data_IF_493361372042
#
_entry.id   IF_493361372042
#
_cell.length_a   1.000
_cell.length_b   1.000
_cell.length_c   1.000
_cell.angle_alpha   90.00
_cell.angle_beta   90.00
_cell.angle_gamma   90.00
#
_symmetry.space_group_name_H-M   'P 1'
#
loop_
_entity.id
_entity.type
_entity.pdbx_description
1 polymer ?
#
# COMPACT_ATOMS: atom_id res chain seq x y z
N UNK A 1 -22.06 -7.68 -21.48
CA UNK A 1 -21.46 -6.84 -20.55
C UNK A 1 -21.83 -5.64 -19.89
N UNK A 2 -21.70 -6.00 -18.49
CA UNK A 2 -22.42 -4.89 -18.37
C UNK A 2 -21.60 -3.26 -18.05
N UNK A 3 -22.22 -2.83 -17.82
CA UNK A 3 -21.04 -1.44 -18.20
C UNK A 3 -20.27 -1.10 -16.40
N UNK A 4 -19.21 -1.29 -16.62
CA UNK A 4 -18.99 -0.66 -14.90
C UNK A 4 -19.44 0.15 -14.07
N UNK A 5 -19.98 0.30 -13.06
CA UNK A 5 -20.52 1.68 -12.47
C UNK A 5 -19.94 2.70 -12.24
N UNK A 6 -18.52 2.74 -12.16
CA UNK A 6 -17.44 3.66 -12.16
C UNK A 6 -16.54 3.34 -13.19
N UNK A 7 -15.69 4.37 -13.76
CA UNK A 7 -14.93 4.44 -14.78
C UNK A 7 -13.93 4.82 -14.13
N UNK A 8 -13.12 4.55 -12.92
CA UNK A 8 -11.80 4.78 -12.33
C UNK A 8 -11.17 3.75 -12.47
N UNK A 9 -9.59 4.53 -12.32
CA UNK A 9 -8.41 4.16 -12.56
C UNK A 9 -7.57 3.67 -11.20
N UNK A 10 -6.79 3.36 -11.33
CA UNK A 10 -6.16 2.49 -9.59
C UNK A 10 -5.77 3.79 -9.08
N UNK A 11 -5.51 5.00 -9.71
CA UNK A 11 -5.35 7.03 -8.88
C UNK A 11 -6.36 7.67 -10.11
N UNK A 12 -6.96 8.02 -8.74
CA UNK A 12 -8.31 9.37 -9.06
C UNK A 12 -7.93 10.15 -8.57
N UNK A 13 -8.43 11.55 -8.70
CA UNK A 13 -8.18 12.65 -8.31
C UNK A 13 -9.60 12.99 -7.31
N UNK A 14 -9.80 14.24 -6.57
CA UNK A 14 -10.96 14.32 -5.27
C UNK A 14 -11.94 14.65 -6.42
N UNK A 15 -11.66 15.25 -7.70
CA UNK A 15 -13.52 16.00 -8.51
C UNK A 15 -13.44 14.54 -9.62
N UNK A 16 -12.82 13.66 -9.27
CA UNK A 16 -13.66 12.30 -9.97
C UNK A 16 -14.44 12.08 -8.92
N UNK A 17 -14.21 11.47 -7.89
CA UNK A 17 -14.70 10.85 -6.25
C UNK A 17 -16.01 11.91 -6.42
N UNK A 18 -16.31 13.06 -6.30
CA UNK A 18 -17.46 13.76 -5.67
C UNK A 18 -18.74 13.40 -5.99
N UNK A 19 -19.12 13.30 -7.41
CA UNK A 19 -19.90 13.14 -8.22
C UNK A 19 -20.38 11.64 -7.98
N UNK A 20 -19.84 10.96 -7.15
CA UNK A 20 -20.43 9.52 -6.87
C UNK A 20 -20.59 9.33 -5.41
N UNK A 21 -20.28 10.90 -3.96
CA UNK A 21 -20.60 10.58 -3.41
C UNK A 21 -22.16 9.92 -2.87
N UNK A 22 -22.33 8.87 -1.82
CA UNK A 22 -23.58 8.28 -1.04
C UNK A 22 -23.72 7.40 -2.15
N UNK A 23 -22.94 6.76 -3.39
CA UNK A 23 -23.53 5.64 -3.92
C UNK A 23 -23.40 4.52 -3.47
N UNK A 24 -24.61 3.33 -3.18
CA UNK A 24 -24.30 2.02 -2.44
C UNK A 24 -22.97 1.56 -2.99
N UNK A 25 -22.49 1.43 -4.51
CA UNK A 25 -21.90 0.19 -4.86
C UNK A 25 -20.17 1.21 -4.30
N UNK A 26 -20.32 2.35 -3.86
CA UNK A 26 -19.02 2.79 -3.60
C UNK A 26 -18.59 2.57 -2.49
N UNK A 27 -17.51 2.17 -1.57
CA UNK A 27 -16.71 2.49 -0.24
C UNK A 27 -15.94 3.33 0.01
N UNK A 28 -15.53 4.53 0.43
CA UNK A 28 -14.61 5.11 0.34
C UNK A 28 -14.13 4.81 1.83
N UNK A 29 -13.02 4.64 1.78
CA UNK A 29 -12.31 3.96 3.56
C UNK A 29 -10.82 5.47 3.73
N UNK A 30 -11.22 5.56 4.71
CA UNK A 30 -10.38 6.22 5.72
C UNK A 30 -9.11 5.34 6.66
N UNK A 31 -7.79 5.91 5.90
CA UNK A 31 -6.54 5.39 7.21
C UNK A 31 -6.24 6.22 7.71
N UNK A 32 -6.75 7.67 7.84
CA UNK A 32 -5.93 8.87 8.68
C UNK A 32 -6.01 8.17 9.96
N UNK A 33 -4.83 9.09 10.85
CA UNK A 33 -4.87 9.00 12.51
C UNK A 33 -6.83 9.43 13.18
N UNK A 34 -7.12 8.30 13.60
CA UNK A 34 -8.68 8.45 14.06
C UNK A 34 -8.46 10.02 15.15
N UNK A 35 -7.60 10.77 15.47
CA UNK A 35 -7.79 11.87 15.69
C UNK A 35 -8.30 12.48 14.91
N UNK A 36 -8.11 12.69 13.13
CA UNK A 36 -8.53 13.28 12.26
C UNK A 36 -10.16 12.85 11.57
N UNK A 37 -10.08 11.53 11.32
CA UNK A 37 -11.15 11.09 11.27
C UNK A 37 -12.18 11.67 11.79
N UNK A 38 -11.77 11.69 13.20
CA UNK A 38 -13.26 11.59 14.51
C UNK A 38 -13.52 13.43 14.06
N UNK A 39 -12.43 14.74 13.59
CA UNK A 39 -12.48 15.96 13.53
C UNK A 39 -13.57 16.10 12.02
N UNK A 40 -12.81 15.53 11.41
CA UNK A 40 -13.30 14.96 9.91
C UNK A 40 -13.08 14.12 8.61
N UNK A 41 -13.94 13.78 7.49
CA UNK A 41 -13.55 12.87 6.82
C UNK A 41 -14.56 13.25 5.79
N UNK A 42 -13.86 12.53 4.49
CA UNK A 42 -14.69 12.25 3.52
C UNK A 42 -16.31 11.96 3.76
N UNK A 43 -17.38 12.83 3.06
CA UNK A 43 -18.45 12.07 3.49
C UNK A 43 -18.81 10.62 3.46
N UNK A 44 -19.96 9.61 4.27
CA UNK A 44 -19.73 8.31 3.35
C UNK A 44 -18.44 7.37 4.08
N UNK A 45 -17.18 8.12 4.56
CA UNK A 45 -16.13 7.15 4.63
C UNK A 45 -15.82 6.05 6.22
N UNK A 46 -15.59 4.94 5.91
CA UNK A 46 -15.05 4.02 6.39
C UNK A 46 -13.93 4.46 7.19
N UNK A 47 -13.52 4.41 8.72
CA UNK A 47 -12.38 4.55 9.28
C UNK A 47 -11.61 3.05 9.29
N UNK A 48 -10.70 2.88 8.49
CA UNK A 48 -9.89 1.49 8.88
C UNK A 48 -8.75 1.97 9.66
N UNK A 49 -8.50 1.62 10.89
CA UNK A 49 -7.41 1.25 11.74
C UNK A 49 -6.07 0.49 10.97
N UNK A 50 -5.00 0.88 11.42
CA UNK A 50 -3.80 0.46 10.50
C UNK A 50 -3.96 -1.22 11.38
N UNK A 51 -4.27 -1.21 12.78
CA UNK A 51 -3.81 -2.61 13.30
C UNK A 51 -4.92 -3.67 12.56
N UNK A 52 -5.68 -3.40 12.04
CA UNK A 52 -6.83 -4.43 11.16
C UNK A 52 -6.03 -4.92 9.23
N UNK A 53 -4.93 -4.07 9.38
CA UNK A 53 -4.16 -4.98 8.06
C UNK A 53 -2.74 -5.05 8.25
N UNK A 54 -2.43 -5.90 9.39
CA UNK A 54 -1.33 -6.29 9.92
C UNK A 54 -1.81 -7.49 10.60
N UNK A 55 -0.77 -7.97 10.76
CA UNK A 55 -0.47 -9.50 11.33
C UNK A 55 0.95 -9.14 12.41
N UNK A 56 1.12 -9.37 13.36
CA UNK A 56 2.32 -9.20 13.83
C UNK A 56 2.83 -10.59 14.80
N UNK A 57 4.13 -10.59 14.58
CA UNK A 57 4.39 -12.07 15.24
C UNK A 57 5.72 -11.42 15.61
N UNK A 58 7.01 -12.32 16.50
CA UNK A 58 8.03 -12.16 17.11
C UNK A 58 9.02 -11.22 16.14
N UNK A 59 9.41 -11.70 15.40
CA UNK A 59 10.39 -10.95 14.53
C UNK A 59 9.53 -10.21 13.09
N UNK A 60 8.08 -10.13 12.54
CA UNK A 60 8.06 -9.62 11.70
C UNK A 60 6.53 -8.75 12.54
N UNK A 61 6.36 -7.67 12.32
CA UNK A 61 5.39 -6.59 12.53
C UNK A 61 4.70 -6.39 11.02
N UNK A 62 4.81 -6.30 10.30
CA UNK A 62 3.69 -5.87 9.14
C UNK A 62 3.27 -6.95 7.81
N UNK A 63 2.93 -8.57 8.72
CA UNK A 63 2.31 -9.44 7.43
C UNK A 63 0.83 -9.53 7.51
N UNK A 64 0.88 -9.76 5.96
CA UNK A 64 -0.57 -9.93 6.02
C UNK A 64 -1.47 -10.70 6.65
N UNK A 65 -2.68 -10.26 7.57
CA UNK A 65 -3.68 -11.11 8.51
C UNK A 65 -3.68 -12.18 7.91
N UNK A 66 -3.73 -13.21 8.72
CA UNK A 66 -4.69 -14.59 8.18
C UNK A 66 -5.87 -15.07 7.50
N UNK A 67 -6.19 -15.66 7.13
CA UNK A 67 -7.49 -16.05 6.47
C UNK A 67 -8.70 -15.48 7.49
N UNK A 68 -8.81 -15.15 8.48
CA UNK A 68 -10.08 -14.80 9.27
C UNK A 68 -9.99 -13.60 9.95
N UNK A 69 -8.52 -12.65 9.92
CA UNK A 69 -8.09 -11.25 9.73
C UNK A 69 -8.68 -10.90 8.65
N UNK A 70 -8.61 -11.70 7.44
CA UNK A 70 -8.77 -11.05 6.03
C UNK A 70 -10.67 -11.10 5.52
N UNK A 71 -11.17 -11.87 5.96
CA UNK A 71 -12.78 -12.36 6.08
C UNK A 71 -13.11 -11.35 6.85
N UNK A 72 -12.46 -10.77 8.29
CA UNK A 72 -13.49 -9.87 9.19
C UNK A 72 -12.87 -8.22 8.21
N UNK A 73 -11.82 -8.24 7.82
CA UNK A 73 -11.64 -7.29 7.51
C UNK A 73 -12.25 -6.89 5.85
N UNK A 74 -13.18 -8.26 4.94
CA UNK A 74 -14.25 -7.77 3.57
C UNK A 74 -15.50 -7.65 4.69
N UNK A 75 -15.70 -8.29 5.81
CA UNK A 75 -16.60 -8.30 6.86
C UNK A 75 -17.42 -6.53 7.41
N UNK A 76 -16.07 -6.02 7.75
CA UNK A 76 -15.79 -4.79 7.94
C UNK A 76 -15.85 -3.58 6.97
N UNK A 77 -14.98 -3.64 6.16
CA UNK A 77 -15.64 -3.38 5.00
C UNK A 77 -16.68 -3.20 4.15
N UNK A 78 -17.51 -4.17 4.59
CA UNK A 78 -19.00 -4.61 3.90
C UNK A 78 -18.88 -4.49 2.23
N UNK A 79 -18.22 -5.54 1.42
CA UNK A 79 -17.72 -4.91 0.10
C UNK A 79 -18.44 -6.58 -0.57
N UNK A 80 -19.03 -6.34 -1.23
CA UNK A 80 -19.15 -7.22 -2.54
C UNK A 80 -18.63 -7.36 -4.45
N UNK A 81 -18.36 -8.28 -4.95
CA UNK A 81 -17.91 -8.37 -5.83
C UNK A 81 -18.36 -6.83 -6.99
N UNK A 82 -19.55 -6.12 -6.60
CA UNK A 82 -20.00 -5.03 -7.64
C UNK A 82 -19.64 -3.70 -7.22
N UNK A 83 -18.88 -3.94 -5.61
CA UNK A 83 -18.57 -2.73 -5.19
C UNK A 83 -17.28 -1.88 -6.01
N UNK A 84 -16.46 -0.67 -5.81
CA UNK A 84 -15.55 -0.33 -6.17
C UNK A 84 -15.07 0.21 -5.02
N UNK A 85 -13.75 0.00 -4.29
CA UNK A 85 -12.92 0.90 -2.86
C UNK A 85 -12.46 2.38 -3.44
N UNK A 86 -12.75 3.12 -3.07
CA UNK A 86 -11.61 4.35 -3.09
C UNK A 86 -11.16 4.49 -1.64
N UNK A 87 -9.69 4.62 -1.53
CA UNK A 87 -9.22 4.04 -0.33
C UNK A 87 -8.04 5.53 -0.03
N UNK A 88 -7.90 6.20 1.14
CA UNK A 88 -7.26 7.35 1.60
C UNK A 88 -6.93 7.45 2.60
N UNK A 89 -5.41 7.76 3.22
CA UNK A 89 -5.17 8.70 4.24
C UNK A 89 -4.94 10.09 4.40
N UNK A 90 -3.93 10.61 5.53
CA UNK A 90 -3.58 11.73 5.65
C UNK A 90 -2.00 11.71 5.86
N UNK A 91 -1.07 10.66 4.75
CA UNK A 91 0.17 10.98 5.06
C UNK A 91 0.69 10.32 3.55
N UNK A 92 -0.29 10.66 2.69
CA UNK A 92 0.27 10.23 1.17
C UNK A 92 -0.15 9.30 0.60
N UNK A 93 -1.10 8.22 0.76
CA UNK A 93 -1.02 6.71 0.22
C UNK A 93 -0.31 5.95 0.69
N UNK A 94 0.48 5.59 2.00
CA UNK A 94 1.41 4.41 2.47
C UNK A 94 0.15 3.69 3.25
N UNK A 95 -0.41 3.77 4.05
CA UNK A 95 -1.92 2.92 4.37
C UNK A 95 -3.15 2.99 3.76
N UNK A 96 -3.36 3.95 2.86
CA UNK A 96 -4.01 3.59 1.82
C UNK A 96 -3.46 2.65 0.77
N UNK A 97 -2.52 2.76 0.30
CA UNK A 97 -1.91 1.67 -0.59
C UNK A 97 -1.37 0.17 0.30
N UNK A 98 -1.55 0.25 1.13
CA UNK A 98 -1.88 -1.41 2.11
C UNK A 98 -2.85 -1.81 2.22
N UNK A 99 -3.63 -1.15 1.91
CA UNK A 99 -5.11 -1.56 2.70
C UNK A 99 -5.37 -2.01 0.96
N UNK A 100 -5.06 -1.36 -0.30
CA UNK A 100 -5.59 -1.83 -1.61
C UNK A 100 -4.43 -3.20 -1.88
N UNK A 101 -3.43 -3.29 -1.49
CA UNK A 101 -2.34 -4.48 -1.61
C UNK A 101 -3.15 -5.35 -0.74
N UNK A 102 -4.03 -5.49 0.16
CA UNK A 102 -4.62 -6.46 1.30
C UNK A 102 -6.08 -6.96 0.06
N UNK A 103 -6.50 -5.96 -0.35
CA UNK A 103 -8.02 -6.15 -1.40
C UNK A 103 -7.08 -7.20 -2.42
N UNK A 104 -6.51 -6.57 -2.96
CA UNK A 104 -5.49 -7.56 -4.04
C UNK A 104 -5.45 -8.67 -4.00
N UNK A 105 -4.71 -9.10 -2.91
CA UNK A 105 -4.20 -9.85 -1.97
C UNK A 105 -5.18 -11.60 -2.58
N UNK A 106 -6.29 -10.60 -1.64
CA UNK A 106 -7.74 -11.17 -1.53
C UNK A 106 -8.57 -11.62 -2.92
N UNK A 107 -8.04 -10.86 -4.03
CA UNK A 107 -8.42 -11.08 -5.21
C UNK A 107 -9.61 -10.02 -5.63
N UNK A 108 -9.49 -8.69 -4.69
CA UNK A 108 -10.39 -7.97 -4.73
C UNK A 108 -9.62 -6.49 -5.80
N UNK A 109 -9.93 -6.63 -6.79
CA UNK A 109 -9.06 -5.35 -7.79
C UNK A 109 -9.73 -3.86 -8.16
N UNK A 110 -11.06 -4.06 -7.88
CA UNK A 110 -12.02 -2.73 -8.03
C UNK A 110 -11.89 -1.42 -6.80
N UNK A 111 -10.11 -0.97 -7.38
CA UNK A 111 -9.68 -0.10 -6.23
C UNK A 111 -9.01 1.01 -6.69
N UNK A 112 -9.07 2.05 -6.04
CA UNK A 112 -8.40 3.60 -6.50
C UNK A 112 -7.84 3.82 -4.88
N UNK A 113 -6.64 4.64 -5.65
CA UNK A 113 -6.10 5.26 -4.63
C UNK A 113 -6.65 7.04 -4.50
N UNK A 114 -6.78 7.56 -3.29
CA UNK A 114 -7.50 9.08 -3.58
C UNK A 114 -6.11 9.84 -4.29
N UNK A 115 -5.65 10.32 -4.89
CA UNK A 115 -4.45 11.20 -4.67
C UNK A 115 -4.25 12.55 -3.52
N UNK A 116 -3.23 12.51 -2.96
CA UNK A 116 -3.23 13.25 -1.72
C UNK A 116 -4.01 13.16 -0.98
N UNK A 117 -4.96 12.31 -0.82
CA UNK A 117 -6.03 11.84 0.47
C UNK A 117 -6.33 13.02 0.21
N UNK A 118 -6.94 13.22 2.08
CA UNK A 118 -7.45 14.36 3.14
C UNK A 118 -7.14 15.54 2.79
N UNK A 119 -5.75 15.49 2.12
CA UNK A 119 -4.59 16.92 2.25
C UNK A 119 -5.69 17.70 0.96
N UNK A 120 -5.54 17.03 -0.10
CA UNK A 120 -6.17 17.12 -1.65
C UNK A 120 -7.35 17.04 -1.60
N UNK A 121 -8.15 16.47 -0.92
CA UNK A 121 -9.94 16.57 -0.71
C UNK A 121 -10.01 18.50 0.07
N UNK A 122 -9.13 18.43 0.71
CA UNK A 122 -9.38 19.62 1.82
C UNK A 122 -8.98 20.92 1.05
N UNK A 123 -8.12 20.95 0.18
CA UNK A 123 -7.61 22.44 -0.28
C UNK A 123 -7.91 22.32 -1.86
N UNK A 124 -9.27 21.28 -2.23
CA UNK A 124 -10.20 21.62 -2.88
C UNK A 124 -11.22 22.08 -2.46
N UNK A 125 -11.54 22.29 -1.28
CA UNK A 125 -12.80 22.73 -0.69
C UNK A 125 -14.28 21.93 -0.59
N UNK A 126 -13.80 20.50 -0.96
CA UNK A 126 -14.96 19.78 -1.04
C UNK A 126 -15.57 19.13 0.24
N UNK A 127 -16.78 18.93 0.41
CA UNK A 127 -17.53 18.34 1.63
C UNK A 127 -16.48 17.62 2.39
N UNK A 128 -16.87 17.78 4.23
CA UNK A 128 -16.65 16.56 4.71
C UNK A 128 -17.54 16.44 5.38
N UNK A 129 -17.20 15.64 6.44
CA UNK A 129 -18.23 15.08 7.45
C UNK A 129 -17.82 14.97 8.73
N UNK A 130 -18.06 14.89 9.98
CA UNK A 130 -17.75 14.26 11.23
C UNK A 130 -18.96 13.22 11.53
N UNK A 131 -19.65 12.86 10.94
CA UNK A 131 -20.54 11.49 11.78
C UNK A 131 -20.20 9.87 10.98
N UNK A 132 -20.78 9.34 11.57
CA UNK A 132 -20.27 8.02 11.79
C UNK A 132 -21.34 7.42 11.12
N UNK A 133 -21.52 7.33 9.35
CA UNK A 133 -22.69 6.12 9.44
C UNK A 133 -22.85 4.85 9.63
N UNK A 134 -23.74 4.32 9.50
CA UNK A 134 -24.24 3.00 9.44
C UNK A 134 -24.64 2.63 8.16
N UNK A 135 -23.60 1.67 8.07
CA UNK A 135 -23.94 1.01 6.69
C UNK A 135 -24.87 -0.09 6.65
N UNK A 136 -25.77 -0.01 5.58
CA UNK A 136 -26.58 -1.14 5.33
C UNK A 136 -25.92 -2.53 5.43
N UNK A 137 -26.07 -3.96 6.01
CA UNK A 137 -25.50 -4.79 5.56
C UNK A 137 -25.49 -5.24 3.82
N UNK A 138 -24.43 -5.67 2.86
CA UNK A 138 -24.62 -6.58 2.22
C UNK A 138 -24.35 -7.54 1.93
N UNK A 139 -25.37 -8.41 0.68
CA UNK A 139 -25.56 -9.39 0.99
C UNK A 139 -24.33 -9.96 -0.31
N UNK A 140 -23.46 -11.64 -0.22
CA UNK A 140 -22.27 -11.68 -1.05
C UNK A 140 -21.48 -11.14 -1.24
N UNK A 141 -20.94 -11.11 0.31
CA UNK A 141 -19.24 -10.83 0.23
C UNK A 141 -18.46 -11.10 -0.56
N UNK A 142 -17.35 -10.29 -0.98
CA UNK A 142 -16.15 -11.14 -1.67
C UNK A 142 -16.12 -11.95 -1.09
N UNK A 143 -15.78 -13.47 -1.59
CA UNK A 143 -14.68 -14.54 -1.13
C UNK A 143 -13.59 -14.48 -1.54
N UNK A 144 -12.63 -15.14 -0.90
CA UNK A 144 -11.13 -15.00 -0.64
C UNK A 144 -10.68 -15.66 -1.26
N UNK A 145 -10.00 -15.93 -2.62
CA UNK A 145 -9.00 -16.10 -3.71
C UNK A 145 -7.47 -16.34 -3.04
N UNK A 146 -7.45 -17.63 -2.24
CA UNK A 146 -5.95 -17.67 -1.68
C UNK A 146 -4.69 -17.28 -2.71
N UNK A 147 -5.71 -18.16 -4.08
CA UNK A 147 -4.27 -18.28 -5.33
C UNK A 147 -3.87 -16.90 -5.73
N UNK A 148 -4.36 -15.61 -5.41
CA UNK A 148 -3.81 -14.45 -5.54
C UNK A 148 -3.04 -14.00 -4.75
N UNK A 149 -3.21 -13.97 -3.48
CA UNK A 149 -1.99 -14.23 -2.19
C UNK A 149 -0.71 -14.15 -2.82
N UNK A 150 -0.17 -15.47 -3.42
CA UNK A 150 1.13 -15.53 -4.14
C UNK A 150 1.45 -14.21 -5.24
N UNK A 151 0.56 -13.99 -6.11
CA UNK A 151 0.64 -13.26 -6.99
C UNK A 151 1.07 -11.69 -6.72
N UNK A 152 0.59 -11.73 -5.55
CA UNK A 152 0.76 -9.67 -5.26
C UNK A 152 1.94 -9.96 -3.54
N UNK A 153 1.95 -11.43 -2.92
CA UNK A 153 3.34 -11.26 -1.92
C UNK A 153 4.26 -12.35 -2.18
N UNK A 154 5.54 -11.91 -1.56
CA UNK A 154 6.13 -12.78 -1.60
C UNK A 154 6.92 -13.29 0.10
N UNK A 155 6.97 -14.64 0.41
CA UNK A 155 7.24 -14.96 1.52
C UNK A 155 8.74 -14.70 1.83
N UNK A 156 9.02 -14.66 3.28
CA UNK A 156 10.97 -14.67 3.30
C UNK A 156 11.32 -15.89 2.10
N UNK A 157 11.25 -16.92 2.68
CA UNK A 157 11.76 -18.44 1.86
C UNK A 157 12.14 -18.07 0.92
N UNK A 158 10.94 -17.41 0.09
CA UNK A 158 11.04 -17.63 -1.67
C UNK A 158 12.23 -16.21 -1.62
N UNK A 159 11.59 -15.26 -1.15
CA UNK A 159 12.76 -13.89 -1.34
C UNK A 159 14.45 -13.98 -1.11
N UNK A 160 14.38 -15.32 0.21
CA UNK A 160 15.72 -15.30 0.37
C UNK A 160 16.75 -15.76 -0.76
N UNK A 161 16.02 -16.83 -1.16
CA UNK A 161 16.22 -17.91 -2.53
C UNK A 161 16.50 -17.04 -3.63
N UNK A 162 15.42 -16.55 -4.11
CA UNK A 162 15.66 -15.44 -5.25
C UNK A 162 16.95 -14.21 -4.97
N UNK A 163 17.09 -13.66 -3.75
CA UNK A 163 18.21 -12.45 -2.94
C UNK A 163 19.72 -13.64 -3.55
N UNK A 164 19.53 -14.86 -3.18
CA UNK A 164 21.17 -15.60 -3.33
C UNK A 164 21.38 -15.70 -4.22
N UNK A 165 20.02 -16.38 -5.45
CA UNK A 165 20.40 -16.26 -6.91
C UNK A 165 20.72 -15.16 -8.02
N UNK A 166 20.62 -13.93 -7.42
CA UNK A 166 20.49 -12.80 -8.08
C UNK A 166 19.71 -12.31 -8.98
N UNK A 167 18.40 -13.12 -8.83
CA UNK A 167 17.22 -13.70 -9.70
C UNK A 167 16.08 -12.53 -9.58
N UNK A 168 16.41 -11.48 -8.64
CA UNK A 168 15.53 -10.52 -8.72
C UNK A 168 15.84 -9.07 -8.20
N UNK A 169 15.02 -8.09 -8.49
CA UNK A 169 15.09 -6.81 -8.04
C UNK A 169 14.38 -6.17 -7.00
N UNK A 170 15.22 -6.06 -6.36
CA UNK A 170 14.21 -5.53 -4.63
C UNK A 170 14.65 -4.25 -4.55
N UNK A 171 13.15 -3.60 -4.08
CA UNK A 171 12.99 -1.88 -3.84
C UNK A 171 12.84 -1.66 -2.50
N UNK A 172 13.85 -1.22 -1.83
CA UNK A 172 13.91 -0.51 -0.35
C UNK A 172 13.58 0.51 -0.98
N UNK A 173 12.17 1.09 0.52
CA UNK A 173 11.68 2.21 -0.13
C UNK A 173 11.42 2.87 1.57
N UNK A 174 12.57 2.71 2.55
CA UNK A 174 12.70 2.99 3.52
C UNK A 174 13.67 4.41 3.16
N UNK A 175 13.91 4.91 4.69
CA UNK A 175 14.94 6.35 4.58
C UNK A 175 16.25 6.27 4.46
N UNK A 176 16.84 6.53 3.97
CA UNK A 176 18.31 6.70 3.28
C UNK A 176 19.60 5.91 4.68
N UNK A 177 19.30 7.00 5.81
CA UNK A 177 19.80 6.19 7.38
C UNK A 177 19.31 4.77 7.52
N UNK A 178 18.07 4.09 7.53
CA UNK A 178 17.41 2.92 7.79
C UNK A 178 18.63 1.98 6.35
N UNK A 179 18.18 2.61 5.47
CA UNK A 179 18.76 1.62 4.20
C UNK A 179 20.41 0.85 4.57
N UNK A 180 21.17 2.59 4.80
CA UNK A 180 22.66 2.65 5.10
C UNK A 180 23.13 1.53 6.42
N UNK A 181 22.53 1.32 6.74
CA UNK A 181 22.27 0.98 8.85
C UNK A 181 22.48 2.23 9.68
N UNK A 182 22.90 3.34 9.63
CA UNK A 182 22.90 4.42 10.18
C UNK A 182 21.97 4.46 11.26
N UNK A 183 20.77 4.36 11.09
CA UNK A 183 19.58 3.93 12.08
C UNK A 183 18.87 2.25 12.27
N UNK A 184 19.18 1.63 12.77
CA UNK A 184 18.43 0.86 13.76
C UNK A 184 17.14 0.76 13.60
N UNK A 185 16.74 -0.07 12.75
CA UNK A 185 14.98 -0.08 12.87
C UNK A 185 14.70 -1.74 13.39
N UNK A 186 15.97 -2.77 13.48
CA UNK A 186 15.30 -3.90 13.99
C UNK A 186 16.44 -4.21 14.59
N UNK A 187 17.42 -5.56 15.06
CA UNK A 187 18.35 -5.90 15.61
C UNK A 187 19.42 -5.94 15.05
N UNK A 188 19.57 -5.77 13.75
CA UNK A 188 20.37 -5.42 12.68
C UNK A 188 20.26 -4.54 11.74
N UNK A 189 21.22 -3.34 11.30
CA UNK A 189 20.61 -2.50 10.86
C UNK A 189 21.71 -2.36 9.23
N UNK A 190 20.71 -1.91 8.05
CA UNK A 190 21.46 -2.43 6.90
C UNK A 190 20.19 -2.36 6.06
N UNK A 191 20.25 -3.34 4.82
CA UNK A 191 19.26 -3.14 3.98
C UNK A 191 19.80 -4.69 3.02
N UNK A 192 18.87 -5.58 2.46
CA UNK A 192 18.46 -6.49 1.76
C UNK A 192 19.63 -6.53 1.04
N UNK A 193 20.50 -7.76 0.34
CA UNK A 193 21.28 -7.60 -0.65
C UNK A 193 20.78 -7.15 -2.09
N UNK A 194 21.91 -6.37 -2.84
CA UNK A 194 21.31 -6.12 -4.19
C UNK A 194 20.39 -5.48 -4.21
N UNK A 195 19.51 -4.70 -2.99
CA UNK A 195 18.60 -3.99 -2.79
C UNK A 195 18.31 -2.76 -3.30
N UNK A 196 17.75 -2.03 -4.31
CA UNK A 196 18.33 -0.93 -4.97
C UNK A 196 17.07 -0.06 -3.87
N UNK A 197 17.53 1.68 -3.50
CA UNK A 197 17.07 2.22 -2.72
C UNK A 197 16.43 3.73 -3.57
N UNK A 198 15.38 3.45 -3.21
CA UNK A 198 13.92 4.54 -3.39
C UNK A 198 12.96 5.12 -2.48
N UNK A 199 13.28 6.41 -1.77
CA UNK A 199 12.27 6.44 -0.48
C UNK A 199 10.94 6.89 -1.11
N UNK A 200 10.30 6.53 -0.61
CA UNK A 200 8.88 6.12 -0.77
C UNK A 200 7.95 7.56 -0.83
N UNK A 201 9.04 8.52 0.03
CA UNK A 201 8.45 10.29 0.08
C UNK A 201 8.50 11.05 -0.83
N UNK A 202 9.39 10.57 -1.60
CA UNK A 202 10.57 11.10 -2.58
C UNK A 202 9.36 11.33 -4.06
N UNK A 203 8.27 10.74 -4.13
CA UNK A 203 7.25 10.51 -5.05
C UNK A 203 6.11 10.96 -4.70
N UNK A 204 5.99 11.90 -3.77
CA UNK A 204 5.03 12.37 -3.07
C UNK A 204 5.43 14.53 -3.18
N UNK A 205 4.60 15.10 -3.86
CA UNK A 205 4.66 16.61 -4.03
C UNK A 205 3.92 16.97 -2.47
N UNK A 206 4.94 17.63 -1.44
CA UNK A 206 4.37 18.47 -0.42
C UNK A 206 3.98 19.91 -0.79
N UNK A 207 4.53 20.42 -1.88
CA UNK A 207 3.92 21.73 -2.45
C UNK A 207 2.37 21.47 -2.87
N UNK A 208 1.71 20.28 -2.97
CA UNK A 208 0.95 20.19 -4.29
C UNK A 208 -0.09 19.22 -3.42
N UNK A 209 -0.31 19.54 -1.80
CA UNK A 209 -1.51 19.04 -0.63
C UNK A 209 -0.87 16.74 -0.82
N UNK A 210 0.65 16.45 -0.67
CA UNK A 210 0.59 15.32 -0.64
C UNK A 210 0.32 14.53 -1.98
N UNK A 211 0.16 15.11 -2.80
CA UNK A 211 -0.26 14.12 -4.73
C UNK A 211 1.02 13.80 -4.96
N UNK A 212 0.87 12.80 -5.54
CA UNK A 212 2.08 12.13 -6.09
C UNK A 212 2.56 13.21 -7.49
N UNK A 213 3.45 13.05 -7.43
CA UNK A 213 4.32 13.99 -8.72
C UNK A 213 3.89 12.72 -9.84
N UNK A 214 4.04 13.58 -11.14
CA UNK A 214 3.75 13.14 -12.28
C UNK A 214 4.44 11.59 -12.53
N UNK A 215 3.80 10.61 -12.84
CA UNK A 215 4.06 9.13 -13.27
C UNK A 215 5.80 8.82 -13.57
N UNK A 216 6.24 9.68 -14.40
CA UNK A 216 6.87 9.70 -15.51
C UNK A 216 7.97 10.44 -14.66
N UNK A 217 8.27 11.38 -13.93
CA UNK A 217 9.59 11.83 -12.97
C UNK A 217 9.76 10.32 -12.06
N UNK A 218 8.99 9.62 -11.55
CA UNK A 218 9.17 8.42 -10.80
C UNK A 218 9.33 7.80 -11.57
N UNK A 219 9.36 6.84 -12.57
CA UNK A 219 9.61 6.46 -13.31
C UNK A 219 11.36 6.44 -14.01
N UNK A 220 11.32 7.35 -14.44
CA UNK A 220 12.88 7.90 -14.96
C UNK A 220 13.97 7.73 -13.46
N UNK A 221 13.29 7.97 -12.26
CA UNK A 221 14.44 7.58 -11.16
C UNK A 221 14.42 6.87 -10.98
N UNK A 222 13.62 5.48 -10.89
CA UNK A 222 13.61 4.07 -11.05
C UNK A 222 14.27 3.72 -11.51
N UNK A 223 14.63 3.93 -13.06
CA UNK A 223 15.39 3.80 -13.82
C UNK A 223 16.86 4.33 -13.67
N UNK A 224 17.21 5.35 -13.36
CA UNK A 224 18.15 5.73 -13.02
C UNK A 224 18.94 4.77 -11.66
N UNK A 225 18.20 4.87 -10.96
CA UNK A 225 19.31 3.92 -9.71
C UNK A 225 19.35 2.25 -10.30
N UNK A 226 18.78 2.55 -11.63
CA UNK A 226 19.36 1.11 -12.32
C UNK A 226 17.97 0.35 -12.53
N UNK A 227 16.83 0.11 -12.05
CA UNK A 227 15.72 -0.69 -11.88
C UNK A 227 15.49 -1.17 -13.52
N UNK A 228 15.00 -1.96 -13.53
CA UNK A 228 14.64 -2.80 -15.08
C UNK A 228 12.81 -2.79 -15.45
N UNK A 229 11.78 -1.98 -15.31
CA UNK A 229 10.44 -1.95 -15.15
C UNK A 229 9.91 -3.56 -16.00
N UNK A 230 10.47 -4.03 -16.71
CA UNK A 230 10.23 -4.78 -17.73
C UNK A 230 10.56 -6.52 -17.14
N UNK A 231 11.22 -6.32 -15.63
CA UNK A 231 11.48 -7.33 -14.82
C UNK A 231 10.80 -7.08 -13.23
N UNK A 232 10.64 -8.48 -12.88
CA UNK A 232 10.03 -8.55 -11.46
C UNK A 232 10.42 -7.56 -10.74
N UNK A 233 9.89 -7.13 -9.89
CA UNK A 233 10.56 -6.47 -8.96
C UNK A 233 9.95 -6.42 -7.31
N UNK A 234 10.22 -6.82 -5.88
CA UNK A 234 9.73 -6.97 -4.79
C UNK A 234 10.55 -5.80 -3.84
N UNK A 235 9.12 -4.99 -3.64
CA UNK A 235 9.07 -3.91 -2.66
C UNK A 235 8.95 -4.21 -1.16
N UNK A 236 9.93 -3.57 -0.79
CA UNK A 236 9.90 -3.34 1.47
C UNK A 236 10.24 -2.03 1.80
N UNK A 237 9.78 -2.15 2.80
CA UNK A 237 10.02 -0.78 3.84
C UNK A 237 10.85 -1.90 5.83
N UNK A 238 10.14 -1.34 6.49
CA UNK A 238 10.06 -1.83 7.52
C UNK A 238 8.85 -2.53 7.98
N UNK A 239 7.77 -2.58 7.82
CA UNK A 239 6.94 -3.25 8.16
C UNK A 239 5.39 -3.28 7.19
N UNK A 240 5.77 -3.06 5.99
CA UNK A 240 5.06 -2.90 4.71
C UNK A 240 3.93 -1.92 4.96
N UNK A 241 3.87 -0.71 5.50
CA UNK A 241 3.59 0.53 5.66
C UNK A 241 3.87 1.16 4.38
N UNK A 242 4.68 2.34 4.20
CA UNK A 242 5.50 2.88 3.40
C UNK A 242 5.52 2.45 1.97
N UNK A 243 5.72 0.77 1.64
CA UNK A 243 5.55 -0.14 0.64
C UNK A 243 4.09 -0.36 0.38
N UNK A 244 3.55 -0.09 0.91
CA UNK A 244 1.77 0.11 0.41
C UNK A 244 1.52 0.71 -0.79
N UNK A 245 2.50 2.47 -0.48
CA UNK A 245 2.45 3.54 -1.69
C UNK A 245 3.30 2.91 -2.41
N UNK A 246 4.94 2.80 -2.85
CA UNK A 246 5.55 1.86 -3.13
C UNK A 246 4.91 1.04 -4.29
N UNK A 247 4.29 -0.56 -3.62
CA UNK A 247 3.22 -1.16 -4.19
C UNK A 247 2.48 -0.63 -5.29
N UNK A 248 1.71 0.64 -4.96
CA UNK A 248 0.53 1.47 -5.95
C UNK A 248 1.21 2.13 -7.33
N UNK A 249 2.69 2.83 -6.78
CA UNK A 249 3.45 3.36 -7.92
C UNK A 249 3.65 1.89 -8.53
N UNK A 250 4.48 0.98 -8.47
CA UNK A 250 4.69 -0.05 -9.31
C UNK A 250 3.43 -0.83 -10.28
N UNK A 251 2.49 -0.33 -9.27
CA UNK A 251 1.26 -0.60 -10.05
C UNK A 251 0.31 0.19 -11.11
N UNK A 252 1.09 1.43 -10.90
CA UNK A 252 0.69 3.00 -11.73
C UNK A 252 1.44 2.47 -13.04
N UNK A 253 2.64 2.04 -12.83
CA UNK A 253 3.44 1.77 -14.08
C UNK A 253 3.36 0.76 -14.53
N UNK A 254 2.40 0.01 -14.12
CA UNK A 254 2.08 -1.83 -15.15
C UNK A 254 3.66 -2.39 -14.75
N UNK A 255 4.20 -2.32 -13.57
CA UNK A 255 5.68 -2.66 -12.87
C UNK A 255 4.90 -4.43 -12.28
N UNK A 256 5.32 -5.69 -12.96
CA UNK A 256 5.34 -6.64 -12.24
C UNK A 256 5.48 -6.80 -10.77
N UNK A 257 4.84 -6.71 -10.08
CA UNK A 257 5.44 -6.05 -8.44
C UNK A 257 4.69 -7.00 -7.25
N UNK A 258 5.58 -7.44 -6.58
CA UNK A 258 5.26 -8.16 -5.52
C UNK A 258 5.26 -7.46 -4.20
N UNK A 259 4.72 -7.21 -2.70
CA UNK A 259 5.31 -6.63 -1.76
C UNK A 259 5.92 -8.36 -0.80
N UNK A 260 7.07 -7.57 -0.41
CA UNK A 260 7.30 -8.54 0.59
C UNK A 260 6.88 -7.79 2.08
N UNK A 261 6.33 -9.09 2.70
CA UNK A 261 5.57 -8.31 3.75
C UNK A 261 5.75 -7.86 5.18
N UNK A 262 6.75 -9.17 5.52
CA UNK A 262 7.59 -9.38 6.53
C UNK A 262 8.29 -8.36 6.83
N UNK A 263 9.32 -7.55 5.61
CA UNK A 263 9.68 -6.37 5.55
C UNK A 263 11.24 -6.57 5.76
N UNK A 264 11.53 -4.80 6.37
CA UNK A 264 12.47 -5.31 7.31
C UNK A 264 12.63 -5.73 8.67
N UNK A 265 11.39 -5.72 9.17
CA UNK A 265 11.59 -6.16 10.42
C UNK A 265 11.48 -7.21 10.63
N UNK A 266 11.07 -8.21 9.77
CA UNK A 266 11.30 -9.71 9.88
C UNK A 266 12.82 -10.11 8.86
N UNK A 267 13.33 -9.64 8.70
CA UNK A 267 14.63 -9.62 7.52
C UNK A 267 15.21 -9.15 8.48
N UNK A 268 15.43 -8.25 8.93
CA UNK A 268 16.73 -7.25 9.85
C UNK A 268 16.46 -8.23 11.66
N UNK A 269 15.64 -8.96 11.81
CA UNK A 269 15.51 -9.71 12.92
C UNK A 269 15.77 -11.21 12.95
N UNK A 270 16.09 -11.82 11.70
CA UNK A 270 15.97 -13.26 11.59
C UNK A 270 17.91 -13.19 11.03
N UNK A 271 17.88 -14.27 12.17
CA UNK A 271 19.74 -14.41 11.94
C UNK A 271 20.09 -15.40 10.75
N UNK A 272 19.61 -15.86 10.20
CA UNK A 272 19.85 -16.44 8.73
C UNK A 272 19.70 -15.88 7.34
N UNK A 273 19.16 -14.23 7.96
CA UNK A 273 18.84 -13.61 6.31
C UNK A 273 20.31 -12.79 6.30
N UNK A 274 20.40 -12.14 4.97
CA UNK A 274 22.35 -11.59 4.72
C UNK A 274 21.78 -10.41 4.41
N UNK A 275 22.48 -9.37 5.01
CA UNK A 275 22.52 -8.01 5.36
C UNK A 275 23.60 -7.61 4.56
N UNK A 276 23.67 -6.37 4.08
CA UNK A 276 24.77 -5.35 3.42
C UNK A 276 24.77 -4.10 4.37
N UNK A 277 25.18 -3.33 4.96
CA UNK A 277 25.48 -1.66 5.07
C UNK A 277 26.65 -1.12 4.32
N UNK A 278 25.81 0.24 4.29
CA UNK A 278 26.13 1.57 3.22
C UNK A 278 25.66 1.61 2.30
N UNK A 279 26.12 2.67 1.88
CA UNK A 279 25.16 3.17 0.71
C UNK A 279 25.07 2.85 -0.91
N UNK A 280 25.88 1.25 -1.47
CA UNK A 280 25.77 1.11 -2.22
C UNK A 280 25.48 -0.49 -2.31
N UNK A 281 24.01 -0.74 -3.35
CA UNK A 281 23.96 -1.92 -3.01
C UNK A 281 25.53 -2.78 -3.93
N UNK A 282 25.22 -4.27 -2.91
CA UNK A 282 26.49 -5.19 -2.77
C UNK A 282 25.68 -7.01 -2.68
#
# INVERSE_FOLDING_TARGET
MTVPAFNFGLLIEAEDLLPHLGNEKLRIVDLSRSSVYDQLHIPHAIHVKPKQLVRQEEQASGLLPDIDGLKALIEYLNISPDHHVVAYDDEGGAWAGRLIWNLHCLGFEKTSLLNGGIHAWLAAGLPTSSEVEKLAPVENLVEINQAHIDQYRIQYAELLEKVKNNNIQVWDCRTEDEYTGLRLAARRGGHIPNARHFEWSTALNRENHLKLHPLERTQQRLEQLGFNLNEPVVVYCQSHHRSGLAYILGRLLGWNIQAYDGAWSEWGNRLDSPIITGELPS
#
